data_IF_509669301473
#
_entry.id   IF_509669301473
#
_cell.length_a   1.000
_cell.length_b   1.000
_cell.length_c   1.000
_cell.angle_alpha   90.00
_cell.angle_beta   90.00
_cell.angle_gamma   90.00
#
_symmetry.space_group_name_H-M   'P 1'
#
loop_
_entity.id
_entity.type
_entity.pdbx_description
1 polymer ?
#
# COMPACT_ATOMS: atom_id res chain seq x y z
N UNK A 1 14.54 10.32 5.21
CA UNK A 1 13.98 10.90 5.70
C UNK A 1 12.13 10.81 5.47
N UNK A 2 11.15 11.17 6.13
CA UNK A 2 9.85 11.13 6.57
C UNK A 2 9.12 11.31 5.14
N UNK A 3 8.25 10.65 4.80
CA UNK A 3 6.98 10.84 3.48
C UNK A 3 6.54 12.24 3.92
N UNK A 4 6.49 12.25 4.99
CA UNK A 4 6.01 13.94 4.88
C UNK A 4 6.86 15.20 4.94
N UNK A 5 7.91 14.71 4.79
CA UNK A 5 9.15 15.49 4.70
C UNK A 5 9.75 16.12 3.35
N UNK A 6 9.70 14.73 2.68
CA UNK A 6 9.83 14.56 1.42
C UNK A 6 8.55 15.61 0.68
N UNK A 7 7.34 15.24 0.83
CA UNK A 7 6.32 16.11 0.20
C UNK A 7 6.36 17.83 0.61
N UNK A 8 6.97 18.02 1.72
CA UNK A 8 7.49 19.37 2.07
C UNK A 8 8.35 19.82 1.79
N UNK A 9 9.22 19.21 1.18
CA UNK A 9 10.86 19.37 0.32
C UNK A 9 10.35 19.89 -0.83
N UNK A 10 9.09 19.20 -1.53
CA UNK A 10 8.79 19.55 -2.95
C UNK A 10 7.85 20.63 -3.01
N UNK A 11 7.71 21.28 -1.89
CA UNK A 11 7.32 22.80 -2.43
C UNK A 11 5.91 22.66 -3.13
N UNK A 12 5.23 22.19 -3.17
CA UNK A 12 3.88 21.82 -3.82
C UNK A 12 3.90 21.15 -5.02
N UNK A 13 5.35 20.36 -5.74
CA UNK A 13 5.44 19.88 -6.77
C UNK A 13 5.15 18.42 -6.33
N UNK A 14 4.22 17.66 -7.52
CA UNK A 14 3.70 16.42 -7.14
C UNK A 14 4.90 15.33 -7.28
N UNK A 15 4.96 14.44 -6.39
CA UNK A 15 6.16 13.65 -6.82
C UNK A 15 5.81 12.17 -7.04
N UNK A 16 6.90 11.34 -7.59
CA UNK A 16 5.96 9.89 -7.85
C UNK A 16 6.69 8.91 -6.99
N UNK A 17 5.77 8.36 -6.73
CA UNK A 17 6.03 7.08 -5.76
C UNK A 17 5.60 5.55 -6.50
N UNK A 18 5.93 4.45 -6.01
CA UNK A 18 5.00 3.23 -6.42
C UNK A 18 5.63 2.41 -5.53
N UNK A 19 4.49 1.11 -5.67
CA UNK A 19 4.75 0.13 -4.78
C UNK A 19 5.10 -1.32 -5.44
N UNK A 20 5.71 -2.35 -4.89
CA UNK A 20 6.39 -3.23 -5.59
C UNK A 20 5.88 -4.23 -4.33
N UNK A 21 5.86 -5.66 -5.49
CA UNK A 21 4.92 -6.96 -4.43
C UNK A 21 6.76 -7.31 -4.66
N UNK A 22 7.23 -8.17 -3.40
CA UNK A 22 8.28 -9.19 -3.65
C UNK A 22 8.30 -10.38 -4.05
N UNK A 23 9.23 -10.90 -4.93
CA UNK A 23 9.18 -12.16 -5.69
C UNK A 23 8.94 -12.90 -4.91
N UNK A 24 8.40 -14.27 -5.26
CA UNK A 24 7.80 -15.39 -4.29
C UNK A 24 9.49 -16.42 -4.21
N UNK A 25 9.41 -17.03 -3.03
CA UNK A 25 10.35 -18.18 -2.64
C UNK A 25 11.30 -18.31 -3.82
N UNK A 26 12.20 -19.19 -3.75
CA UNK A 26 12.85 -19.51 -5.11
C UNK A 26 12.80 -18.81 -6.52
N UNK A 27 12.87 -17.50 -6.24
CA UNK A 27 12.68 -16.43 -7.19
C UNK A 27 14.18 -15.23 -7.04
N UNK A 28 14.74 -14.73 -7.95
CA UNK A 28 15.77 -14.33 -7.77
C UNK A 28 15.65 -12.53 -7.39
N UNK A 29 16.21 -11.97 -6.50
CA UNK A 29 16.41 -10.53 -6.09
C UNK A 29 16.50 -9.54 -7.56
N UNK A 30 17.20 -10.38 -8.40
CA UNK A 30 17.62 -9.35 -9.66
C UNK A 30 15.82 -9.45 -10.23
N UNK A 31 15.02 -10.20 -10.17
CA UNK A 31 13.74 -9.97 -10.87
C UNK A 31 12.91 -8.87 -10.24
N UNK A 32 13.50 -8.66 -8.74
CA UNK A 32 12.87 -7.34 -8.05
C UNK A 32 13.45 -6.22 -8.46
N UNK A 33 15.04 -6.54 -8.73
CA UNK A 33 15.70 -4.69 -9.21
C UNK A 33 15.21 -4.31 -10.60
N UNK A 34 14.76 -5.88 -11.57
CA UNK A 34 14.45 -5.15 -13.00
C UNK A 34 13.18 -4.44 -12.94
N UNK A 35 12.24 -4.75 -12.16
CA UNK A 35 11.05 -4.10 -12.22
C UNK A 35 11.33 -2.72 -11.36
N UNK A 36 12.39 -2.41 -10.50
CA UNK A 36 12.69 -1.62 -9.91
C UNK A 36 13.81 -0.04 -11.00
N UNK A 37 14.39 -0.65 -11.40
CA UNK A 37 15.57 -0.43 -12.19
C UNK A 37 15.09 0.92 -13.49
N UNK A 38 13.75 0.61 -14.43
CA UNK A 38 13.42 1.39 -14.96
C UNK A 38 12.22 2.84 -14.40
N UNK A 39 12.29 2.41 -13.22
CA UNK A 39 11.21 3.41 -12.66
C UNK A 39 12.57 4.66 -11.49
N UNK A 40 13.68 4.30 -11.34
CA UNK A 40 14.15 5.20 -11.14
C UNK A 40 14.81 6.66 -11.80
N UNK A 41 14.52 6.21 -12.79
CA UNK A 41 14.68 7.82 -14.10
C UNK A 41 13.82 8.98 -13.81
N UNK A 42 12.46 8.21 -12.71
CA UNK A 42 11.52 9.31 -12.33
C UNK A 42 11.84 10.00 -11.05
N UNK A 43 13.12 9.53 -10.43
CA UNK A 43 13.52 9.56 -9.07
C UNK A 43 12.41 9.59 -8.21
N UNK A 44 11.86 8.98 -7.59
CA UNK A 44 10.72 8.29 -6.85
C UNK A 44 11.72 8.82 -5.11
N UNK A 45 11.47 9.49 -4.19
CA UNK A 45 11.57 9.39 -2.77
C UNK A 45 11.63 8.43 -2.29
N UNK A 46 10.54 8.10 -2.45
CA UNK A 46 10.21 6.12 -1.48
C UNK A 46 9.53 5.46 -2.49
N UNK A 47 9.66 4.36 -1.96
CA UNK A 47 9.05 3.12 -2.35
C UNK A 47 8.22 2.17 -1.37
N UNK A 48 7.12 1.87 -1.70
CA UNK A 48 6.57 1.25 -0.73
C UNK A 48 6.59 -0.30 -1.21
N UNK A 49 6.89 -0.91 0.28
CA UNK A 49 7.15 -2.81 -0.26
C UNK A 49 5.83 -3.27 0.95
N UNK A 50 5.09 -4.06 -0.06
CA UNK A 50 4.05 -4.95 0.59
C UNK A 50 4.60 -6.13 1.39
N UNK A 51 3.90 -6.50 1.91
CA UNK A 51 4.19 -7.66 3.49
C UNK A 51 2.84 -8.48 2.78
N UNK A 52 3.06 -10.05 3.17
CA UNK A 52 2.99 -11.00 2.68
C UNK A 52 2.94 -11.66 3.73
N UNK A 53 1.37 -11.84 4.60
CA UNK A 53 1.71 -13.29 5.47
C UNK A 53 1.66 -14.38 5.31
N UNK A 54 2.02 -15.25 6.36
CA UNK A 54 1.69 -16.84 6.20
C UNK A 54 0.61 -17.37 5.32
N UNK A 55 0.77 -18.53 4.51
CA UNK A 55 -0.44 -18.61 3.71
C UNK A 55 -1.28 -20.16 3.69
N UNK A 56 -1.88 -21.41 3.86
CA UNK A 56 -1.89 -22.40 3.91
C UNK A 56 -1.55 -22.55 2.37
N UNK A 57 -0.87 -24.05 2.60
CA UNK A 57 -0.78 -24.78 1.60
C UNK A 57 -1.54 -26.02 1.94
N UNK A 58 -1.86 -26.74 0.64
CA UNK A 58 -2.22 -28.28 0.82
C UNK A 58 -1.23 -29.23 0.24
N UNK A 59 -0.82 -30.19 0.39
CA UNK A 59 0.26 -31.24 -0.03
C UNK A 59 -0.08 -32.38 -0.02
N UNK A 60 -0.62 -33.01 -1.41
CA UNK A 60 -1.12 -34.69 -1.62
C UNK A 60 -0.04 -35.68 -0.71
N UNK A 61 -0.59 -36.18 0.03
CA UNK A 61 0.00 -37.82 0.45
C UNK A 61 0.15 -38.90 -0.14
N UNK A 62 -0.35 -38.51 -1.33
CA UNK A 62 -0.64 -40.05 -2.37
C UNK A 62 -1.47 -40.86 -1.90
N UNK A 63 -2.29 -40.59 -0.81
CA UNK A 63 -3.17 -41.44 -0.57
C UNK A 63 -4.76 -41.17 -0.69
N UNK A 64 -5.51 -40.10 -0.69
CA UNK A 64 -6.34 -38.94 -0.85
C UNK A 64 -6.36 -38.08 0.07
N UNK A 65 -5.49 -38.04 1.04
CA UNK A 65 -5.57 -37.13 2.05
C UNK A 65 -4.75 -35.82 1.65
N UNK A 66 -4.80 -34.64 2.11
CA UNK A 66 -3.74 -33.33 1.75
C UNK A 66 -4.05 -33.07 3.24
N UNK A 67 -2.33 -32.61 3.36
CA UNK A 67 -1.81 -31.94 4.56
C UNK A 67 -1.85 -30.95 4.18
N UNK A 68 -2.73 -29.92 5.27
CA UNK A 68 -2.49 -28.46 5.51
C UNK A 68 -1.39 -27.82 6.30
N UNK A 69 -0.14 -27.18 5.54
CA UNK A 69 0.85 -26.59 6.16
C UNK A 69 0.57 -25.25 5.87
N UNK A 70 1.04 -24.67 6.75
CA UNK A 70 1.26 -22.92 6.92
C UNK A 70 2.42 -22.83 6.37
N UNK A 71 2.56 -21.52 5.56
CA UNK A 71 4.40 -21.54 4.72
C UNK A 71 4.00 -20.23 4.42
N UNK A 72 5.03 -19.05 4.23
CA UNK A 72 5.20 -18.16 3.90
C UNK A 72 5.79 -18.29 2.24
N UNK A 73 5.25 -17.28 1.33
CA UNK A 73 5.79 -17.35 0.15
C UNK A 73 6.45 -16.65 -0.61
N UNK A 74 6.68 -15.59 0.22
CA UNK A 74 7.63 -14.48 -0.10
C UNK A 74 8.48 -13.95 1.17
N UNK A 75 9.44 -13.29 0.26
CA UNK A 75 10.85 -12.90 1.75
C UNK A 75 10.31 -12.49 2.89
N UNK A 76 10.74 -11.87 3.68
CA UNK A 76 10.42 -10.96 5.23
C UNK A 76 10.36 -9.50 4.04
N UNK A 77 9.39 -8.48 4.50
CA UNK A 77 9.50 -7.20 3.53
C UNK A 77 10.17 -6.21 4.03
N UNK A 78 11.14 -6.72 5.72
CA UNK A 78 12.43 -5.39 6.32
C UNK A 78 13.30 -5.82 5.24
N UNK A 79 13.74 -7.11 4.83
CA UNK A 79 14.86 -7.66 4.68
C UNK A 79 14.86 -6.98 2.63
N UNK A 80 13.60 -6.89 2.12
CA UNK A 80 13.38 -6.11 0.72
C UNK A 80 13.92 -4.52 1.28
N UNK A 81 13.01 -4.00 1.97
CA UNK A 81 13.32 -2.43 2.00
C UNK A 81 14.77 -1.94 2.51
N UNK A 82 15.20 -3.25 3.40
CA UNK A 82 16.83 -3.02 3.54
C UNK A 82 17.82 -3.06 1.90
N UNK A 83 17.10 -3.81 1.14
CA UNK A 83 18.11 -4.44 -0.01
C UNK A 83 17.75 -2.64 -1.12
N UNK A 84 16.51 -2.75 -0.83
CA UNK A 84 16.48 -1.48 -1.69
C UNK A 84 17.10 0.07 -1.14
N UNK A 85 16.70 -0.16 -0.21
CA UNK A 85 17.46 1.47 0.84
C UNK A 85 19.17 1.32 0.57
N UNK A 86 19.75 0.13 0.29
CA UNK A 86 20.93 -0.13 0.25
C UNK A 86 21.51 0.43 -0.99
N UNK A 87 20.92 -0.72 -2.05
CA UNK A 87 21.02 -0.56 -3.21
C UNK A 87 21.05 1.07 -4.12
N UNK A 88 19.63 1.68 -3.87
CA UNK A 88 19.01 2.52 -4.30
C UNK A 88 18.96 4.04 -3.74
N UNK A 89 19.96 4.19 -2.45
CA UNK A 89 19.56 5.12 -1.74
C UNK A 89 18.50 5.72 -1.43
N UNK A 90 17.39 5.09 -1.76
CA UNK A 90 15.95 5.66 -1.56
C UNK A 90 15.12 5.06 -0.12
N UNK A 91 14.07 6.15 0.47
CA UNK A 91 13.27 5.64 1.50
C UNK A 91 12.42 4.82 1.09
N UNK A 92 12.01 3.61 1.93
CA UNK A 92 11.54 2.65 1.86
C UNK A 92 10.18 2.44 2.72
N UNK A 93 8.84 1.78 2.50
CA UNK A 93 7.70 1.94 3.34
C UNK A 93 7.19 0.26 3.78
N UNK A 94 8.32 -0.14 4.34
CA UNK A 94 7.55 -1.32 4.61
C UNK A 94 5.79 -1.61 5.05
N UNK A 95 4.97 -2.28 4.36
CA UNK A 95 3.26 -2.68 5.08
C UNK A 95 3.46 -3.36 6.01
N UNK A 96 3.21 -2.95 7.11
CA UNK A 96 2.88 -3.66 8.63
C UNK A 96 1.28 -4.19 8.72
N UNK A 97 1.15 -5.57 8.96
CA UNK A 97 -0.18 -5.84 9.03
C UNK A 97 -0.69 -6.14 10.28
N UNK A 98 -1.93 -5.63 10.79
CA UNK A 98 -2.53 -6.71 11.88
C UNK A 98 -2.76 -8.33 11.80
N UNK A 99 -2.99 -8.46 10.15
CA UNK A 99 -3.07 -9.90 10.35
C UNK A 99 -1.78 -10.84 10.04
N UNK A 100 -2.07 -12.13 10.84
CA UNK A 100 -0.99 -12.84 10.72
C UNK A 100 -0.02 -12.59 11.87
N UNK A 101 0.13 -11.56 12.66
CA UNK A 101 1.18 -11.07 13.61
C UNK A 101 0.63 -10.33 15.19
N UNK A 102 1.31 -10.85 15.84
CA UNK A 102 1.32 -10.51 17.62
C UNK A 102 1.58 -8.90 17.66
N UNK A 103 1.04 -8.39 18.85
CA UNK A 103 1.84 -7.05 19.23
C UNK A 103 3.20 -6.75 19.53
N UNK A 104 3.50 -8.17 20.23
CA UNK A 104 4.99 -8.65 20.25
C UNK A 104 6.25 -8.55 18.80
N UNK A 105 5.39 -9.54 17.91
CA UNK A 105 5.93 -9.50 16.50
C UNK A 105 6.18 -8.35 16.20
N UNK A 106 4.99 -7.51 15.45
CA UNK A 106 4.50 -6.23 15.09
C UNK A 106 6.33 -5.35 15.94
N UNK A 107 6.15 -5.39 17.28
CA UNK A 107 7.11 -4.24 18.21
C UNK A 107 8.70 -4.97 17.83
N UNK A 108 9.12 -6.13 17.28
CA UNK A 108 10.20 -6.69 16.88
C UNK A 108 10.54 -5.83 15.67
N UNK A 109 9.42 -6.21 14.57
CA UNK A 109 9.69 -5.75 13.17
C UNK A 109 9.86 -4.07 13.22
N UNK A 110 9.24 -3.35 14.23
CA UNK A 110 9.50 -1.72 14.52
C UNK A 110 10.53 -1.72 15.20
N UNK A 111 11.76 -2.20 16.05
CA UNK A 111 12.71 -2.46 16.38
C UNK A 111 13.93 -2.53 15.15
N UNK A 112 13.30 -3.80 14.51
CA UNK A 112 14.16 -3.98 12.88
C UNK A 112 14.63 -2.83 12.31
N UNK A 113 13.26 -2.18 12.20
CA UNK A 113 12.97 -0.90 11.13
C UNK A 113 14.16 -0.09 11.60
N UNK A 114 13.58 0.47 12.80
CA UNK A 114 14.84 1.74 13.53
C UNK A 114 15.98 1.33 13.29
N UNK A 115 16.66 0.19 13.80
CA UNK A 115 18.06 -0.05 13.85
C UNK A 115 18.33 0.14 12.10
N UNK A 116 17.51 0.02 11.15
CA UNK A 116 17.56 -0.16 9.72
C UNK A 116 17.81 1.31 8.95
N UNK A 117 17.36 2.13 9.99
CA UNK A 117 17.18 3.41 9.84
C UNK A 117 15.83 3.71 8.52
N UNK A 118 14.62 2.65 8.63
CA UNK A 118 13.64 3.02 7.96
C UNK A 118 12.69 3.67 9.30
N UNK A 119 12.28 4.27 8.54
CA UNK A 119 11.61 5.33 9.91
C UNK A 119 10.02 5.83 9.04
N UNK A 120 10.03 5.26 8.03
CA UNK A 120 8.59 5.11 7.11
C UNK A 120 7.81 3.72 7.28
N UNK A 121 6.68 3.67 7.69
CA UNK A 121 5.46 2.31 7.78
C UNK A 121 4.23 2.71 6.85
N UNK A 122 3.75 1.89 6.85
CA UNK A 122 2.39 1.23 6.22
C UNK A 122 1.59 0.43 7.27
N UNK A 123 0.44 1.08 8.37
CA UNK A 123 -0.33 0.36 8.83
C UNK A 123 -1.63 0.08 8.29
N UNK A 124 -1.85 -1.25 8.13
CA UNK A 124 -2.68 -1.77 7.46
C UNK A 124 -3.11 -2.81 8.36
N UNK A 125 -4.55 -3.46 8.21
CA UNK A 125 -5.31 -4.28 8.93
C UNK A 125 -4.98 -5.32 8.21
N UNK A 126 -5.00 -5.69 6.88
CA UNK A 126 -4.81 -6.76 5.71
C UNK A 126 -6.12 -7.28 5.74
N UNK A 127 -6.04 -8.37 5.00
CA UNK A 127 -7.31 -8.78 4.29
C UNK A 127 -7.36 -10.27 4.77
N UNK A 128 -9.10 -10.77 4.81
CA UNK A 128 -8.78 -12.20 5.02
C UNK A 128 -8.03 -13.29 4.55
N UNK A 129 -8.04 -14.18 5.32
CA UNK A 129 -7.54 -15.22 4.72
C UNK A 129 -8.05 -16.14 3.19
N UNK A 130 -7.61 -16.54 2.46
CA UNK A 130 -8.57 -16.92 1.63
C UNK A 130 -9.84 -18.39 1.59
N UNK A 131 -9.66 -19.08 2.65
CA UNK A 131 -10.28 -19.66 3.56
C UNK A 131 -11.35 -19.25 4.87
N UNK A 132 -11.12 -18.03 5.28
CA UNK A 132 -12.21 -16.93 6.04
C UNK A 132 -12.69 -16.08 5.29
N UNK A 133 -13.78 -16.07 6.27
CA UNK A 133 -15.31 -15.14 5.78
C UNK A 133 -15.11 -13.83 5.88
N UNK A 134 -14.35 -13.49 6.71
CA UNK A 134 -13.96 -12.17 7.23
C UNK A 134 -12.69 -12.07 8.36
N UNK A 135 -11.92 -11.10 8.31
CA UNK A 135 -10.74 -10.96 8.59
C UNK A 135 -10.45 -11.27 10.18
N UNK A 136 -9.93 -12.20 10.26
CA UNK A 136 -9.31 -12.75 12.23
C UNK A 136 -8.33 -12.13 12.84
N UNK A 137 -7.75 -11.50 13.11
CA UNK A 137 -6.55 -10.72 14.23
C UNK A 137 -6.20 -12.31 14.48
N UNK A 138 -5.07 -12.29 14.58
CA UNK A 138 -3.59 -13.40 15.35
C UNK A 138 -4.09 -12.53 16.89
N UNK A 139 -4.22 -14.72 17.61
CA UNK A 139 -4.58 -14.24 19.19
C UNK A 139 -3.25 -13.61 19.93
N UNK A 140 -3.44 -12.25 20.55
CA UNK A 140 -2.53 -11.00 21.07
C UNK A 140 -2.08 -10.27 19.81
N UNK A 141 -2.50 -10.49 18.22
CA UNK A 141 -2.20 -9.06 17.21
C UNK A 141 -2.70 -7.93 17.91
N UNK A 142 -3.10 -6.98 16.45
CA UNK A 142 -4.00 -5.95 16.66
C UNK A 142 -5.36 -6.31 15.79
N UNK A 143 -6.62 -5.49 16.71
CA UNK A 143 -7.72 -5.95 15.70
C UNK A 143 -7.88 -4.74 14.50
N UNK A 144 -7.23 -3.86 14.41
CA UNK A 144 -7.60 -2.56 13.60
C UNK A 144 -6.63 -1.92 12.92
N UNK A 145 -6.53 -1.26 12.04
CA UNK A 145 -4.82 -0.78 11.76
C UNK A 145 -4.66 0.90 13.09
N UNK A 146 -6.22 1.24 13.38
CA UNK A 146 -5.89 2.18 14.38
C UNK A 146 -5.61 2.00 15.63
N UNK A 147 -5.34 0.53 15.91
CA UNK A 147 -4.60 -0.16 16.88
C UNK A 147 -3.47 -0.38 16.91
N UNK A 148 -3.14 -0.66 15.50
CA UNK A 148 -1.39 -0.59 15.25
C UNK A 148 -0.91 0.51 15.10
N UNK A 149 -1.43 1.31 14.32
CA UNK A 149 -1.19 3.04 14.36
C UNK A 149 -0.81 3.88 15.82
N UNK A 150 -1.33 3.65 16.71
CA UNK A 150 -1.50 3.92 18.48
C UNK A 150 -0.34 3.16 18.54
N UNK A 151 0.03 1.68 18.54
CA UNK A 151 1.43 0.89 19.15
C UNK A 151 2.74 1.81 18.41
N UNK A 152 2.47 1.75 17.17
CA UNK A 152 3.83 2.70 16.53
C UNK A 152 3.80 3.89 17.40
N UNK A 153 2.99 4.86 17.28
CA UNK A 153 2.88 5.67 17.70
C UNK A 153 3.48 6.07 19.33
N UNK A 154 2.89 4.70 20.32
CA UNK A 154 3.80 4.37 21.68
C UNK A 154 5.52 4.46 21.31
N UNK A 155 6.00 3.56 20.57
CA UNK A 155 7.39 3.76 20.42
C UNK A 155 7.71 4.79 19.93
N UNK A 156 7.19 5.51 19.35
CA UNK A 156 7.90 6.63 18.73
C UNK A 156 7.95 7.82 20.01
N UNK A 157 6.91 7.77 21.09
CA UNK A 157 6.77 8.15 22.70
C UNK A 157 7.61 7.44 23.65
N UNK A 158 8.58 6.68 23.38
CA UNK A 158 9.82 5.34 23.98
C UNK A 158 9.08 4.94 25.00
N UNK A 159 7.72 4.15 24.56
CA UNK A 159 6.90 3.32 25.12
C UNK A 159 6.89 1.76 24.72
N UNK A 160 7.28 0.74 24.73
CA UNK A 160 7.82 -0.03 24.79
C UNK A 160 6.67 -1.50 25.15
N UNK A 161 5.92 -2.25 24.99
CA UNK A 161 4.90 -3.04 25.15
C UNK A 161 5.10 -3.52 27.20
N UNK A 162 6.16 -4.10 27.27
CA UNK A 162 6.47 -4.67 28.11
C UNK A 162 7.51 -4.33 28.92
N UNK A 163 8.28 -3.09 28.93
CA UNK A 163 9.64 -3.09 28.95
C UNK A 163 9.63 -1.62 29.94
N UNK A 164 10.40 -1.27 30.97
CA UNK A 164 10.52 -0.58 32.33
C UNK A 164 11.99 0.01 31.20
N UNK A 165 12.73 0.01 30.29
CA UNK A 165 13.23 1.13 29.81
C UNK A 165 13.88 2.42 29.38
N UNK A 166 14.82 3.07 30.79
CA UNK A 166 15.11 4.42 29.87
C UNK A 166 15.51 4.25 28.62
N UNK A 167 14.64 5.07 28.12
CA UNK A 167 15.03 5.11 26.19
C UNK A 167 15.33 6.31 25.93
N UNK A 168 16.83 7.06 25.79
CA UNK A 168 17.76 7.35 25.47
C UNK A 168 17.43 7.67 23.92
N UNK A 169 17.23 7.00 23.18
CA UNK A 169 16.65 6.80 21.46
C UNK A 169 15.57 6.63 20.99
N UNK A 170 14.51 7.88 20.88
CA UNK A 170 13.42 6.97 20.62
C UNK A 170 13.09 7.20 18.91
N UNK A 171 12.11 5.76 18.59
CA UNK A 171 11.81 5.65 17.38
C UNK A 171 10.84 6.90 17.01
N UNK A 172 11.15 7.13 15.77
CA UNK A 172 10.70 8.62 14.86
C UNK A 172 9.67 7.69 13.72
N UNK A 173 9.09 6.83 13.57
CA UNK A 173 8.37 6.49 12.32
C UNK A 173 7.33 7.79 11.90
N UNK A 174 7.23 7.96 10.64
CA UNK A 174 5.94 8.65 9.56
C UNK A 174 5.31 7.33 9.73
N UNK A 175 4.02 7.33 9.50
CA UNK A 175 2.72 6.66 10.09
C UNK A 175 2.04 6.55 8.35
N UNK A 176 1.81 5.84 7.52
CA UNK A 176 0.79 6.08 6.49
C UNK A 176 -0.28 4.98 6.73
N UNK A 177 -1.27 5.19 6.05
CA UNK A 177 -3.00 4.21 6.41
C UNK A 177 -3.69 4.03 5.38
N UNK A 178 -4.07 3.38 4.67
CA UNK A 178 -5.10 3.18 3.90
C UNK A 178 -6.81 4.25 4.05
N UNK A 179 -6.87 4.99 3.03
CA UNK A 179 -7.95 5.51 2.46
C UNK A 179 -8.76 4.86 1.54
N UNK A 180 -10.22 4.93 1.40
CA UNK A 180 -11.08 4.48 0.70
C UNK A 180 -11.91 5.23 -0.09
N UNK A 181 -11.89 5.73 -1.74
CA UNK A 181 -12.38 6.66 -2.49
C UNK A 181 -13.79 6.15 -1.91
N UNK A 182 -14.11 5.18 -2.35
CA UNK A 182 -15.22 4.41 -2.77
C UNK A 182 -15.81 4.02 -1.61
N UNK A 183 -14.78 3.71 -0.73
CA UNK A 183 -15.46 3.06 0.62
C UNK A 183 -15.12 1.75 0.95
N UNK A 184 -14.55 1.03 1.83
CA UNK A 184 -13.72 -0.25 2.20
C UNK A 184 -15.33 -1.21 2.45
N UNK A 185 -14.84 -2.59 2.02
CA UNK A 185 -15.82 -3.48 1.95
C UNK A 185 -16.90 -3.67 2.92
N UNK A 186 -16.01 -3.23 4.13
CA UNK A 186 -16.90 -3.61 5.35
C UNK A 186 -17.42 -2.58 5.98
N UNK A 187 -17.43 -1.24 5.68
CA UNK A 187 -18.12 -0.41 6.33
C UNK A 187 -19.38 0.03 5.34
N UNK A 188 -20.36 -0.16 6.32
CA UNK A 188 -22.13 0.04 5.53
C UNK A 188 -22.03 1.43 4.43
N UNK A 189 -20.84 2.63 5.05
CA UNK A 189 -21.31 3.95 4.54
C UNK A 189 -20.02 4.34 4.24
N UNK A 190 -19.74 5.25 3.09
CA UNK A 190 -18.47 6.28 3.14
C UNK A 190 -18.28 6.52 4.43
N UNK A 191 -19.57 7.63 5.12
CA UNK A 191 -19.48 8.78 6.22
C UNK A 191 -18.84 7.31 7.60
N UNK A 192 -19.54 6.33 7.68
CA UNK A 192 -18.40 5.51 8.19
C UNK A 192 -17.22 5.37 8.29
N UNK A 193 -16.88 5.06 6.72
CA UNK A 193 -15.44 4.49 6.24
C UNK A 193 -14.61 5.96 6.92
N UNK A 194 -14.80 7.04 6.44
CA UNK A 194 -14.55 8.22 7.00
C UNK A 194 -14.18 8.66 8.02
N UNK A 195 -15.33 8.03 9.42
CA UNK A 195 -14.72 7.85 10.89
C UNK A 195 -14.10 7.13 11.33
N UNK A 196 -13.67 5.85 10.62
CA UNK A 196 -12.64 4.84 11.07
C UNK A 196 -11.44 5.47 10.38
N UNK A 197 -10.72 6.44 9.28
CA UNK A 197 -9.90 6.89 8.85
C UNK A 197 -9.68 8.13 9.96
N UNK A 198 -10.65 8.96 10.40
CA UNK A 198 -10.70 9.74 11.37
C UNK A 198 -10.03 9.24 12.48
N UNK A 199 -10.31 7.92 13.30
CA UNK A 199 -9.97 7.19 14.04
C UNK A 199 -8.48 7.39 13.98
N UNK A 200 -7.76 6.25 12.85
CA UNK A 200 -6.56 6.04 12.31
C UNK A 200 -5.43 7.75 12.36
N UNK A 201 -6.11 8.69 11.95
CA UNK A 201 -5.09 10.02 11.97
C UNK A 201 -5.33 10.85 13.74
N UNK A 202 -6.32 10.15 14.48
CA UNK A 202 -6.35 10.43 15.46
C UNK A 202 -5.39 9.74 16.83
N UNK A 203 -5.11 9.15 16.16
CA UNK A 203 -3.74 7.78 16.65
C UNK A 203 -2.87 7.84 16.51
N UNK A 204 -2.73 9.00 15.48
CA UNK A 204 -1.43 9.69 14.67
C UNK A 204 -0.83 9.37 13.67
N UNK A 205 -2.00 8.82 12.69
CA UNK A 205 -1.25 8.57 11.29
C UNK A 205 -1.09 9.96 10.68
N UNK A 206 0.46 10.02 9.67
CA UNK A 206 1.00 11.02 9.24
C UNK A 206 0.28 11.25 7.84
N UNK A 207 -0.03 10.16 6.88
CA UNK A 207 -0.34 10.60 5.92
C UNK A 207 -1.27 9.17 5.43
N UNK A 208 -2.51 9.39 4.41
CA UNK A 208 -2.75 8.66 3.99
C UNK A 208 -2.76 8.05 2.38
N UNK A 209 -2.81 6.81 1.89
CA UNK A 209 -2.63 6.49 0.40
C UNK A 209 -3.99 5.73 0.26
N UNK A 210 -4.30 6.33 -0.78
CA UNK A 210 -5.85 5.74 -1.20
C UNK A 210 -5.58 4.46 -2.15
N UNK A 211 -6.99 3.31 -1.39
CA UNK A 211 -6.94 2.49 -2.44
C UNK A 211 -7.39 2.66 -4.17
N UNK A 212 -7.41 1.76 -5.09
CA UNK A 212 -7.21 2.91 -6.28
C UNK A 212 -8.88 2.68 -6.52
N UNK A 213 -8.61 4.07 -7.35
CA UNK A 213 -9.74 4.02 -8.23
C UNK A 213 -9.67 4.56 -9.78
N UNK A 214 -10.71 5.00 -10.28
CA UNK A 214 -11.11 5.04 -11.73
C UNK A 214 -11.68 5.87 -12.24
N UNK A 215 -12.13 7.26 -11.29
CA UNK A 215 -13.24 7.96 -11.43
C UNK A 215 -12.32 9.27 -10.65
N UNK A 216 -11.44 10.13 -11.26
CA UNK A 216 -11.02 11.13 -10.08
C UNK A 216 -12.38 12.28 -9.72
N UNK A 217 -13.57 12.43 -9.59
CA UNK A 217 -14.50 12.45 -9.24
C UNK A 217 -14.69 11.91 -7.61
N UNK A 218 -14.42 10.67 -7.61
CA UNK A 218 -14.67 10.13 -6.17
C UNK A 218 -13.60 10.50 -5.50
N UNK A 219 -12.15 10.72 -5.76
CA UNK A 219 -11.30 11.32 -4.95
C UNK A 219 -11.23 12.41 -4.79
N UNK A 220 -11.87 13.48 -5.48
CA UNK A 220 -11.91 14.67 -5.18
C UNK A 220 -13.25 14.97 -3.75
N UNK A 221 -14.32 13.92 -4.14
CA UNK A 221 -15.48 13.73 -2.89
C UNK A 221 -14.80 13.67 -1.87
N UNK A 222 -14.02 12.28 -1.87
CA UNK A 222 -13.48 12.03 -0.82
C UNK A 222 -12.74 12.57 -0.01
N UNK A 223 -11.58 13.51 -0.52
CA UNK A 223 -10.65 14.15 0.25
C UNK A 223 -11.60 15.11 0.75
N UNK A 224 -12.74 15.97 -0.35
CA UNK A 224 -13.45 16.89 0.27
C UNK A 224 -14.02 16.86 1.77
N UNK A 225 -15.12 15.83 1.88
CA UNK A 225 -15.64 14.90 2.76
C UNK A 225 -14.55 14.70 4.32
N UNK A 226 -13.24 14.35 3.69
CA UNK A 226 -12.54 13.91 4.70
C UNK A 226 -11.80 15.24 5.43
N UNK A 227 -11.74 16.43 4.69
CA UNK A 227 -11.42 18.05 5.26
C UNK A 227 -12.40 18.19 6.05
N UNK A 228 -14.14 17.72 5.51
CA UNK A 228 -14.87 18.46 6.36
C UNK A 228 -15.10 17.99 8.20
N UNK A 229 -14.59 16.07 7.55
CA UNK A 229 -14.14 15.48 8.99
C UNK A 229 -13.18 16.01 10.10
N UNK A 230 -12.23 17.46 9.69
CA UNK A 230 -10.99 17.86 10.22
C UNK A 230 -9.64 16.57 9.91
N UNK A 231 -9.81 15.82 8.53
CA UNK A 231 -8.52 15.14 8.39
C UNK A 231 -7.48 16.09 7.68
N UNK A 232 -6.30 16.57 8.20
CA UNK A 232 -5.62 17.60 7.44
C UNK A 232 -4.39 16.80 6.92
N UNK A 233 -4.08 15.80 7.23
CA UNK A 233 -2.82 14.89 6.70
C UNK A 233 -2.89 14.65 5.36
N UNK A 234 -1.57 15.40 4.62
CA UNK A 234 -2.07 14.40 3.35
C UNK A 234 -2.47 13.16 2.74
N UNK A 235 -3.18 13.58 1.13
CA UNK A 235 -3.96 12.22 1.17
C UNK A 235 -3.24 12.20 -0.41
N UNK A 236 -2.88 10.77 -0.58
CA UNK A 236 -2.02 10.23 -2.29
C UNK A 236 -2.82 9.69 -2.52
N UNK A 237 -3.51 9.94 -3.46
CA UNK A 237 -4.02 8.99 -4.28
C UNK A 237 -3.41 7.50 -5.24
N UNK A 238 -3.80 6.47 -4.97
CA UNK A 238 -3.53 5.23 -5.56
C UNK A 238 -3.91 4.96 -6.85
N UNK A 239 -3.14 5.24 -7.90
CA UNK A 239 -3.37 4.68 -9.12
C UNK A 239 -3.12 3.07 -9.57
N UNK A 240 -3.91 2.34 -10.46
CA UNK A 240 -3.40 1.11 -10.89
C UNK A 240 -3.80 1.44 -12.44
N UNK A 241 -3.09 0.69 -13.59
CA UNK A 241 -3.87 0.51 -14.76
C UNK A 241 -4.42 -0.39 -15.06
N UNK A 242 -5.34 -0.65 -15.58
CA UNK A 242 -5.62 -2.07 -16.32
C UNK A 242 -5.02 -2.66 -17.16
N UNK A 243 -5.28 -4.00 -17.09
CA UNK A 243 -3.75 -4.59 -17.71
C UNK A 243 -4.53 -6.00 -18.35
N UNK A 244 -5.46 -6.44 -18.02
CA UNK A 244 -5.92 -7.37 -18.62
C UNK A 244 -7.38 -7.50 -18.47
N UNK A 245 -8.20 -8.14 -19.45
CA UNK A 245 -9.89 -7.80 -18.94
C UNK A 245 -10.64 -8.70 -18.05
N UNK A 246 -10.27 -9.59 -17.39
CA UNK A 246 -10.28 -9.96 -15.99
C UNK A 246 -10.16 -8.76 -15.19
N UNK A 247 -9.55 -7.75 -14.91
CA UNK A 247 -9.74 -6.67 -14.37
C UNK A 247 -10.96 -6.08 -14.10
N UNK A 248 -12.18 -6.19 -15.57
CA UNK A 248 -13.35 -5.52 -15.34
C UNK A 248 -14.26 -6.20 -14.07
N UNK A 249 -13.83 -7.36 -13.66
CA UNK A 249 -14.71 -8.41 -13.11
C UNK A 249 -13.54 -8.32 -11.76
N UNK A 250 -12.84 -8.62 -11.31
CA UNK A 250 -12.44 -8.93 -10.38
C UNK A 250 -12.10 -7.83 -9.41
N UNK A 251 -11.47 -6.29 -10.00
CA UNK A 251 -11.24 -5.20 -8.97
C UNK A 251 -12.65 -4.51 -8.19
N UNK A 252 -13.89 -4.68 -9.41
CA UNK A 252 -14.86 -4.25 -8.26
C UNK A 252 -15.24 -5.13 -7.79
N UNK A 253 -15.51 -6.92 -7.66
CA UNK A 253 -15.54 -7.62 -7.04
C UNK A 253 -14.79 -7.50 -5.93
N UNK A 254 -13.41 -7.15 -5.87
CA UNK A 254 -12.40 -7.26 -4.22
C UNK A 254 -12.73 -6.34 -3.62
N UNK A 255 -12.22 -5.09 -4.25
CA UNK A 255 -11.63 -3.77 -3.73
C UNK A 255 -13.25 -3.05 -3.86
N UNK A 256 -14.15 -3.33 -4.33
CA UNK A 256 -15.45 -2.49 -4.24
C UNK A 256 -15.71 -1.22 -4.70
N UNK A 257 -14.88 -1.28 -6.13
CA UNK A 257 -14.61 0.09 -6.98
C UNK A 257 -15.37 -0.03 -8.16
N UNK A 258 -15.93 1.45 -8.34
CA UNK A 258 -17.06 1.39 -9.82
C UNK A 258 -15.64 1.63 -11.02
N UNK A 259 -15.74 0.91 -12.12
CA UNK A 259 -15.37 1.63 -13.30
C UNK A 259 -16.14 1.96 -14.27
N UNK A 260 -15.83 3.21 -14.83
CA UNK A 260 -16.19 3.95 -15.53
C UNK A 260 -16.87 3.37 -16.88
N UNK A 261 -18.13 3.39 -17.29
CA UNK A 261 -18.60 2.57 -18.51
C UNK A 261 -17.47 2.93 -19.50
N UNK A 262 -17.26 4.35 -19.95
CA UNK A 262 -16.14 4.64 -21.13
C UNK A 262 -15.40 3.53 -21.46
N UNK A 263 -14.02 3.56 -19.68
CA UNK A 263 -13.18 2.57 -19.61
C UNK A 263 -13.63 0.92 -19.92
N UNK A 264 -15.20 0.81 -19.49
CA UNK A 264 -15.47 -0.45 -19.94
C UNK A 264 -15.83 -0.81 -21.43
N UNK A 265 -16.23 -0.02 -22.21
CA UNK A 265 -16.92 -0.33 -23.39
C UNK A 265 -15.10 0.16 -24.36
N UNK A 266 -14.21 0.81 -23.95
CA UNK A 266 -12.88 0.55 -24.28
C UNK A 266 -12.03 -0.72 -24.15
N UNK A 267 -12.13 -0.96 -22.99
CA UNK A 267 -11.36 -2.39 -22.56
C UNK A 267 -12.12 -3.55 -23.65
N UNK A 268 -13.75 -3.42 -23.54
CA UNK A 268 -14.18 -4.35 -24.44
C UNK A 268 -14.24 -4.88 -25.24
N UNK A 269 -13.68 -3.57 -26.95
CA UNK A 269 -13.45 -3.26 -27.65
C UNK A 269 -12.12 -3.90 -27.96
N UNK A 270 -11.40 -4.02 -26.83
CA UNK A 270 -9.73 -4.52 -27.32
C UNK A 270 -10.16 -6.23 -27.93
N UNK A 271 -8.81 -6.57 -28.65
CA UNK A 271 -8.78 -7.87 -29.17
C UNK A 271 -7.55 -8.68 -28.25
N UNK A 272 -6.76 -8.34 -27.70
CA UNK A 272 -6.27 -8.74 -26.66
C UNK A 272 -5.40 -8.17 -25.66
N UNK A 273 -4.76 -8.86 -24.72
CA UNK A 273 -4.45 -8.04 -23.62
C UNK A 273 -3.22 -7.09 -23.72
N UNK A 274 -2.49 -6.91 -24.89
CA UNK A 274 -1.93 -5.70 -25.36
C UNK A 274 -2.73 -4.29 -25.10
N UNK A 275 -3.80 -4.55 -26.54
CA UNK A 275 -4.66 -3.28 -26.73
C UNK A 275 -5.26 -2.93 -25.67
N UNK A 276 -5.82 -3.84 -24.17
CA UNK A 276 -6.10 -3.62 -23.14
C UNK A 276 -4.99 -2.69 -22.40
N UNK A 277 -3.82 -3.18 -22.31
CA UNK A 277 -2.63 -2.60 -21.58
C UNK A 277 -2.76 -0.97 -21.72
N UNK A 278 -2.87 -0.98 -23.53
CA UNK A 278 -2.78 0.83 -24.16
C UNK A 278 -3.67 1.23 -23.43
N UNK A 279 -5.39 1.11 -23.49
CA UNK A 279 -5.96 1.95 -23.15
C UNK A 279 -6.21 2.28 -21.26
N UNK A 280 -5.37 0.94 -20.83
CA UNK A 280 -5.32 1.14 -19.64
C UNK A 280 -4.43 2.20 -18.82
N UNK A 281 -3.15 2.34 -20.05
CA UNK A 281 -2.09 3.06 -19.54
C UNK A 281 -2.70 4.59 -20.02
N UNK A 282 -3.31 4.67 -21.11
CA UNK A 282 -3.80 6.15 -21.77
C UNK A 282 -4.82 6.71 -20.60
N UNK A 283 -5.80 5.59 -20.20
CA UNK A 283 -6.76 5.83 -19.11
C UNK A 283 -5.67 6.81 -17.44
N UNK A 284 -5.04 5.55 -16.95
CA UNK A 284 -4.10 6.20 -16.26
C UNK A 284 -3.30 7.43 -16.44
N UNK A 285 -2.67 8.43 -17.44
CA UNK A 285 -2.29 9.18 -18.24
C UNK A 285 -3.13 10.18 -17.70
N UNK A 286 -4.72 9.98 -18.67
CA UNK A 286 -5.14 11.21 -18.43
C UNK A 286 -6.01 11.52 -16.54
N UNK A 287 -5.94 10.54 -15.99
CA UNK A 287 -6.03 10.46 -14.52
C UNK A 287 -5.01 11.43 -13.35
N UNK A 288 -4.21 10.98 -14.31
CA UNK A 288 -2.51 11.27 -13.23
C UNK A 288 -2.27 12.73 -13.66
N UNK A 289 -3.02 13.25 -15.13
CA UNK A 289 -2.37 14.67 -15.51
C UNK A 289 -3.65 15.32 -14.94
N UNK A 290 -4.76 14.88 -14.47
CA UNK A 290 -5.48 15.78 -13.91
C UNK A 290 -5.27 15.75 -12.32
N UNK A 291 -4.72 14.65 -11.80
CA UNK A 291 -4.64 14.72 -10.02
C UNK A 291 -3.56 15.81 -9.97
N UNK A 292 -2.29 15.51 -11.03
CA UNK A 292 -1.47 16.70 -11.15
C UNK A 292 -1.68 18.21 -11.69
N UNK A 293 -2.60 17.99 -11.91
CA UNK A 293 -3.27 19.91 -12.07
C UNK A 293 -3.95 20.12 -10.96
N UNK A 294 -4.60 19.21 -10.35
CA UNK A 294 -5.46 19.46 -8.99
C UNK A 294 -3.86 19.84 -7.69
N UNK A 295 -2.99 19.41 -8.17
CA UNK A 295 -1.87 19.95 -7.19
C UNK A 295 -1.92 18.52 -5.95
N UNK A 296 -2.20 17.37 -6.01
CA UNK A 296 -2.14 16.17 -5.50
C UNK A 296 -0.35 16.08 -4.84
N UNK A 297 0.04 15.81 -3.60
CA UNK A 297 1.33 15.92 -3.19
C UNK A 297 2.17 14.81 -3.21
N UNK A 298 1.22 13.59 -3.98
CA UNK A 298 2.27 12.48 -4.90
C UNK A 298 1.29 11.46 -5.61
N UNK A 299 1.82 11.32 -6.29
CA UNK A 299 0.89 9.99 -7.45
C UNK A 299 1.55 8.70 -6.96
N UNK A 300 0.86 7.91 -6.10
CA UNK A 300 1.54 6.77 -5.83
C UNK A 300 0.77 5.39 -7.07
N UNK A 301 1.35 4.72 -7.48
CA UNK A 301 1.10 3.59 -8.54
C UNK A 301 1.45 2.45 -7.86
N UNK A 302 0.18 1.38 -7.90
CA UNK A 302 0.51 0.12 -7.94
C UNK A 302 1.04 -1.02 -9.11
N UNK A 303 2.47 -1.10 -8.71
CA UNK A 303 3.32 -1.51 -9.74
C UNK A 303 2.78 -2.90 -10.08
N UNK A 304 2.46 -4.02 -8.82
CA UNK A 304 2.06 -5.45 -9.09
C UNK A 304 2.97 -6.36 -9.57
N UNK A 305 4.18 -6.07 -9.48
CA UNK A 305 5.58 -6.61 -10.24
C UNK A 305 6.10 -6.40 -11.38
N UNK A 306 5.40 -5.46 -12.01
CA UNK A 306 5.55 -5.04 -13.46
C UNK A 306 5.72 -3.36 -13.65
N UNK A 307 6.41 -3.23 -14.37
CA UNK A 307 6.77 -1.50 -14.04
C UNK A 307 7.01 -0.98 -15.38
N UNK A 308 6.60 -2.02 -16.72
CA UNK A 308 6.69 -1.22 -17.81
C UNK A 308 5.03 -0.49 -17.85
N UNK A 309 4.17 -0.63 -17.67
CA UNK A 309 2.89 0.24 -17.93
C UNK A 309 3.16 1.29 -17.20
N UNK A 310 3.85 1.32 -16.22
CA UNK A 310 3.98 2.53 -14.81
C UNK A 310 5.32 3.54 -15.63
N UNK A 311 5.85 3.00 -16.09
CA UNK A 311 7.28 3.75 -16.61
C UNK A 311 6.70 4.59 -17.92
N UNK A 312 5.60 3.90 -18.79
CA UNK A 312 4.80 4.51 -19.83
C UNK A 312 4.34 5.86 -19.65
N UNK A 313 3.03 5.28 -18.21
CA UNK A 313 2.53 6.38 -17.55
C UNK A 313 3.68 7.75 -17.42
N UNK A 314 3.99 7.16 -16.26
CA UNK A 314 5.56 8.55 -16.02
C UNK A 314 6.28 9.25 -16.91
N UNK A 315 6.54 8.58 -17.56
CA UNK A 315 6.73 9.06 -19.03
C UNK A 315 6.43 10.43 -19.51
N UNK A 316 5.12 10.32 -19.21
CA UNK A 316 4.35 11.64 -19.85
C UNK A 316 3.42 12.07 -18.95
N UNK A 317 4.08 12.01 -17.47
CA UNK A 317 3.38 13.16 -16.67
C UNK A 317 4.06 13.42 -15.75
N UNK A 318 5.47 12.94 -15.68
CA UNK A 318 6.57 13.49 -15.16
C UNK A 318 7.92 14.05 -16.11
#
# INVERSE_FOLDING_TARGET
MKVTEHIEAAKGKTLFSFEIIPPQKGKSIQELYDNIDPLMEFKPPFIDVTTSREEYIYVDKGNGLLDKKLTRMRPGTLGICASIKHKYQVDTVPHLLCGGFTKEETEYMLVDCHYLGINNVMALRGDAMKDEQSFVPKAGGNNYAADLVAQINQLNNGKYLHDVMDVDNKADFCIGVAGYPEKHLESPSLTTDLKRLKEKVDAGADYVVTQMFFDNAKYFEFVKKAREMGITVPIIPGIKPIAVQKHLQILPQIFRIDLPEDLINAVEKCKNNAEIRQVGVEWAIQQSIELKAAGVPVLHYYSMGKSENIRQIASQVF
#
